data_IF_847713303779
#
_entry.id   IF_847713303779
#
_cell.length_a   1.000
_cell.length_b   1.000
_cell.length_c   1.000
_cell.angle_alpha   90.00
_cell.angle_beta   90.00
_cell.angle_gamma   90.00
#
_symmetry.space_group_name_H-M   'P 1'
#
loop_
_entity.id
_entity.type
_entity.pdbx_description
1 polymer ?
#
# COMPACT_ATOMS: atom_id res chain seq x y z
N UNK A 1 -5.94 5.33 12.95
CA UNK A 1 -5.89 4.20 11.61
C UNK A 1 -5.89 5.29 10.23
N UNK A 2 -4.84 4.79 9.58
CA UNK A 2 -4.81 5.49 8.61
C UNK A 2 -4.32 4.40 7.26
N UNK A 3 -5.29 4.31 6.22
CA UNK A 3 -5.30 4.15 4.91
C UNK A 3 -4.02 4.16 4.32
N UNK A 4 -3.32 2.72 3.42
CA UNK A 4 -2.11 3.45 2.89
C UNK A 4 -2.41 2.96 1.61
N UNK A 5 -2.14 3.54 0.20
CA UNK A 5 -2.88 3.45 -1.03
C UNK A 5 -1.54 3.14 -1.60
N UNK A 6 -1.44 2.53 -2.55
CA UNK A 6 0.29 2.11 -3.19
C UNK A 6 0.09 1.78 -4.35
N UNK A 7 0.89 2.92 -5.22
CA UNK A 7 0.72 2.99 -6.60
C UNK A 7 1.50 1.87 -6.85
N UNK A 8 2.17 0.67 -7.48
CA UNK A 8 3.16 -0.07 -7.52
C UNK A 8 3.88 0.24 -8.72
N UNK A 9 5.22 0.44 -8.36
CA UNK A 9 6.58 1.04 -9.89
C UNK A 9 7.12 -0.87 -9.84
N UNK A 10 7.81 -0.58 -11.04
CA UNK A 10 8.76 -1.36 -10.87
C UNK A 10 10.22 -1.23 -9.85
N UNK A 11 10.56 -0.02 -9.72
CA UNK A 11 11.78 0.56 -9.26
C UNK A 11 11.31 1.07 -8.14
N UNK A 12 10.26 1.64 -8.21
CA UNK A 12 9.86 2.97 -7.12
C UNK A 12 8.11 2.87 -6.94
N UNK A 13 7.90 2.79 -5.69
CA UNK A 13 6.26 2.94 -5.37
C UNK A 13 6.01 3.50 -4.96
N UNK A 14 4.71 4.30 -5.05
CA UNK A 14 4.04 5.81 -4.50
C UNK A 14 3.31 5.85 -3.10
N UNK A 15 3.63 5.63 -1.95
CA UNK A 15 2.38 5.62 -1.04
C UNK A 15 1.77 6.72 -0.86
N UNK A 16 0.29 6.27 -0.65
CA UNK A 16 -0.58 7.86 -0.01
C UNK A 16 -1.16 7.26 1.39
N UNK A 17 -0.80 8.08 2.40
CA UNK A 17 -1.52 7.75 3.77
C UNK A 17 -2.42 8.77 3.90
N UNK A 18 -3.22 8.70 3.77
CA UNK A 18 -4.83 8.54 3.70
C UNK A 18 -5.88 8.66 5.56
N UNK A 19 -5.37 9.97 6.06
CA UNK A 19 -6.61 9.54 7.64
C UNK A 19 -7.60 10.00 7.28
N UNK A 20 -8.74 8.96 7.52
CA UNK A 20 -10.17 9.49 7.08
C UNK A 20 -10.81 10.65 8.32
N UNK A 21 -9.96 11.03 9.18
CA UNK A 21 -11.05 11.39 10.49
C UNK A 21 -10.60 13.04 10.32
N UNK A 22 -9.31 13.09 9.80
CA UNK A 22 -8.74 14.39 9.53
C UNK A 22 -9.00 14.86 7.97
N UNK A 23 -9.29 13.77 6.66
CA UNK A 23 -8.78 14.28 5.64
C UNK A 23 -7.67 14.82 4.99
N UNK A 24 -6.87 14.06 5.84
CA UNK A 24 -5.31 14.85 5.08
C UNK A 24 -4.65 13.58 4.59
N UNK A 25 -3.75 13.91 3.92
CA UNK A 25 -3.11 12.44 2.93
C UNK A 25 -1.50 13.33 3.28
N UNK A 26 -1.03 12.23 2.85
CA UNK A 26 0.71 12.70 2.70
C UNK A 26 1.21 11.52 1.93
N UNK A 27 2.04 11.73 0.98
CA UNK A 27 2.81 11.21 0.03
C UNK A 27 4.32 10.56 0.40
N UNK A 28 4.72 9.63 0.07
CA UNK A 28 6.30 9.11 0.38
C UNK A 28 6.23 8.03 -0.84
N UNK A 29 7.69 8.32 -1.27
CA UNK A 29 8.12 7.19 -2.38
C UNK A 29 9.41 6.47 -1.96
N UNK A 30 8.62 4.82 -2.10
CA UNK A 30 9.75 4.05 -1.87
C UNK A 30 10.28 3.23 -2.52
N UNK A 31 11.40 2.55 -2.43
CA UNK A 31 12.08 1.81 -3.26
C UNK A 31 11.08 0.20 -3.36
N UNK A 32 10.84 -0.36 -4.31
CA UNK A 32 10.04 -1.51 -4.71
C UNK A 32 11.11 -2.57 -4.43
N UNK A 33 11.37 -2.47 -3.20
CA UNK A 33 12.48 -3.63 -2.74
C UNK A 33 11.39 -4.36 -1.22
N UNK A 34 11.84 -5.62 -0.58
CA UNK A 34 11.35 -5.95 0.36
C UNK A 34 11.58 -5.27 1.64
N UNK A 35 13.02 -4.86 1.73
CA UNK A 35 13.31 -4.07 2.66
C UNK A 35 13.18 -2.84 3.03
N UNK A 36 12.57 -2.05 1.88
CA UNK A 36 11.49 -0.78 2.23
C UNK A 36 10.42 -0.70 2.50
N UNK A 37 9.78 -1.91 2.15
CA UNK A 37 8.21 -2.11 2.53
C UNK A 37 8.33 -2.75 3.74
N UNK A 38 9.48 -3.34 4.53
CA UNK A 38 9.18 -4.05 5.78
C UNK A 38 9.34 -3.07 6.62
N UNK A 39 10.17 -2.17 6.36
CA UNK A 39 10.63 -0.65 7.06
C UNK A 39 9.16 0.49 7.21
N UNK A 40 8.46 0.33 5.96
CA UNK A 40 7.53 1.18 6.01
C UNK A 40 6.54 0.93 6.77
N UNK A 41 6.07 -0.58 6.76
CA UNK A 41 5.10 -1.11 8.35
C UNK A 41 5.83 -1.21 9.06
N UNK A 42 6.98 -1.58 9.34
CA UNK A 42 7.45 -1.26 10.77
C UNK A 42 7.54 0.62 11.08
N UNK A 43 7.57 1.25 10.55
CA UNK A 43 7.68 2.58 10.90
C UNK A 43 6.41 3.39 11.02
N UNK A 44 5.66 2.44 10.80
CA UNK A 44 3.41 3.40 10.45
C UNK A 44 2.81 1.95 10.99
N UNK A 45 2.98 1.92 12.02
CA UNK A 45 2.15 1.40 13.13
C UNK A 45 1.09 1.80 13.15
N UNK A 46 0.83 3.03 12.56
CA UNK A 46 -0.85 3.29 12.53
C UNK A 46 -1.41 2.85 11.05
N UNK A 47 -1.09 2.46 10.02
CA UNK A 47 -2.03 1.56 9.33
C UNK A 47 -2.31 0.62 9.38
N UNK A 48 -3.44 0.78 9.10
CA UNK A 48 -4.55 -0.33 9.27
C UNK A 48 -4.91 -1.35 8.28
N UNK A 49 -4.74 -0.66 6.69
CA UNK A 49 -5.65 -1.29 5.29
C UNK A 49 -4.31 -0.42 4.74
N UNK A 50 -4.23 -1.51 3.76
CA UNK A 50 -3.59 -1.04 2.48
C UNK A 50 -4.40 -1.39 1.41
N UNK A 51 -4.10 -0.86 0.62
CA UNK A 51 -5.22 -0.70 -0.90
C UNK A 51 -3.74 -0.74 -2.29
N UNK A 52 -4.16 -1.95 -3.04
CA UNK A 52 -3.08 -2.42 -4.20
C UNK A 52 -3.48 -1.63 -5.67
N UNK A 53 -3.17 -1.73 -6.68
CA UNK A 53 -3.31 -2.02 -7.57
C UNK A 53 -2.88 -3.62 -8.14
N UNK A 54 -3.93 -4.27 -8.86
CA UNK A 54 -3.22 -5.15 -9.50
C UNK A 54 -2.18 -5.54 -10.14
N UNK A 55 -0.92 -5.46 -10.14
CA UNK A 55 -0.09 -5.66 -10.89
C UNK A 55 1.25 -6.38 -10.57
N UNK A 56 2.24 -6.43 -11.30
CA UNK A 56 3.27 -7.60 -10.97
C UNK A 56 4.06 -7.25 -9.84
N UNK A 57 4.39 -6.38 -9.05
CA UNK A 57 5.31 -6.14 -7.73
C UNK A 57 4.04 -6.68 -6.80
N UNK A 58 2.96 -6.92 -7.27
CA UNK A 58 1.96 -7.17 -6.47
C UNK A 58 1.73 -8.51 -4.92
N UNK A 59 2.72 -9.46 -5.74
CA UNK A 59 3.45 -10.64 -4.97
C UNK A 59 3.83 -10.04 -3.75
N UNK A 60 5.14 -9.54 -4.15
CA UNK A 60 6.13 -8.85 -3.28
C UNK A 60 5.38 -8.32 -1.94
N UNK A 61 4.32 -7.45 -2.23
CA UNK A 61 4.09 -6.73 -1.72
C UNK A 61 2.66 -7.47 -0.23
N UNK A 62 2.06 -8.12 -1.34
CA UNK A 62 1.00 -8.90 -0.33
C UNK A 62 1.69 -10.33 0.40
N UNK A 63 2.75 -10.82 -0.03
CA UNK A 63 3.39 -11.84 0.94
C UNK A 63 4.11 -11.23 2.02
N UNK A 64 4.99 -9.84 2.21
CA UNK A 64 5.08 -8.99 3.23
C UNK A 64 3.84 -8.53 4.49
N UNK A 65 2.65 -8.20 3.70
CA UNK A 65 1.50 -7.61 4.33
C UNK A 65 0.86 -8.55 4.91
N UNK A 66 0.95 -9.77 4.12
CA UNK A 66 0.68 -10.91 5.39
C UNK A 66 1.33 -11.68 6.27
N UNK A 67 2.55 -11.93 5.82
CA UNK A 67 3.52 -11.59 7.19
C UNK A 67 3.73 -10.99 8.25
N UNK A 68 2.94 -9.71 8.41
CA UNK A 68 2.86 -9.07 9.39
C UNK A 68 1.05 -8.88 9.83
N UNK A 69 0.78 -9.47 9.55
CA UNK A 69 -0.64 -9.65 9.74
C UNK A 69 -1.69 -8.28 9.52
N UNK A 70 -1.20 -7.21 8.22
CA UNK A 70 -1.83 -6.48 7.66
C UNK A 70 -2.78 -6.52 6.53
N UNK A 71 -4.26 -5.86 6.92
CA UNK A 71 -5.19 -6.07 6.21
C UNK A 71 -4.64 -5.22 4.57
N UNK A 72 -4.92 -6.13 3.68
CA UNK A 72 -5.45 -6.06 2.13
C UNK A 72 -6.28 -5.80 1.37
N UNK A 73 -6.25 -4.80 0.40
CA UNK A 73 -7.27 -4.71 -1.06
C UNK A 73 -6.32 -4.82 -1.79
N UNK A 74 -6.94 -5.36 -2.84
CA UNK A 74 -6.47 -5.26 -4.19
C UNK A 74 -7.77 -4.77 -4.80
N UNK A 75 -6.95 -3.86 -5.72
CA UNK A 75 -7.88 -3.02 -7.09
C UNK A 75 -7.64 -3.78 -8.04
N UNK A 76 -8.50 -4.31 -8.77
CA UNK A 76 -8.43 -4.97 -10.03
C UNK A 76 -9.12 -3.71 -11.21
N UNK A 77 -7.51 -3.20 -12.46
CA UNK A 77 -8.61 -2.52 -13.73
C UNK A 77 -9.36 -2.98 -14.60
N UNK A 78 -9.57 -4.41 -13.94
CA UNK A 78 -10.19 -5.37 -15.06
C UNK A 78 -11.70 -5.29 -14.77
N UNK A 79 -12.50 -4.74 -14.03
CA UNK A 79 -13.76 -4.25 -13.44
C UNK A 79 -14.18 -2.80 -13.82
N UNK A 80 -14.55 -2.19 -14.86
CA UNK A 80 -14.97 -0.86 -14.24
C UNK A 80 -15.30 -0.52 -13.11
N UNK A 81 -14.33 0.13 -12.41
CA UNK A 81 -14.75 1.01 -10.59
C UNK A 81 -16.07 1.90 -10.97
N UNK A 82 -16.62 2.12 -11.44
CA UNK A 82 -17.86 3.18 -11.95
C UNK A 82 -18.78 2.34 -11.71
N UNK A 83 -19.58 2.34 -11.06
CA UNK A 83 -21.28 1.87 -10.62
C UNK A 83 -21.86 3.00 -9.45
#
# INVERSE_FOLDING_TARGET
>A
MVTCAIDLGKIDSVCCFSDPATQKHQFETIATERAHVEHLLASRSDIDLIVMEACVPLGLFNDICQERQVKTLVSSTNEEAWN
#
